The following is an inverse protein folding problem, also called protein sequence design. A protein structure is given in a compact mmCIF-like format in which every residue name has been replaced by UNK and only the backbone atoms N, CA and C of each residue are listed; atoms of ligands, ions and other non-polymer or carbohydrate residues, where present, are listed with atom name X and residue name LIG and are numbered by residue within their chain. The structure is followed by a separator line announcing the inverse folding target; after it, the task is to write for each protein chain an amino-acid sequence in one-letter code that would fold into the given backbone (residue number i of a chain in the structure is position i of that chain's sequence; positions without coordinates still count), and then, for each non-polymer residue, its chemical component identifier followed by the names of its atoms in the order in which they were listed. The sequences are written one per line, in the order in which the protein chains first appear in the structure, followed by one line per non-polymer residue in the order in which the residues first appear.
data_IF_064608495899
#
_entry.id   IF_064608495899
#
_cell.length_a   1.000
_cell.length_b   1.000
_cell.length_c   1.000
_cell.angle_alpha   90.00
_cell.angle_beta   90.00
_cell.angle_gamma   90.00
#
_symmetry.space_group_name_H-M   'P 1'
#
loop_
_entity.id
_entity.type
_entity.pdbx_description
1 polymer ?
#
# COMPACT_ATOMS: atom_id res chain seq x y z
N UNK A 1 -8.09 2.29 -5.36
CA UNK A 1 -7.13 3.54 -5.54
C UNK A 1 -6.38 3.68 -6.44
N UNK A 2 -5.26 4.33 -7.11
CA UNK A 2 -4.44 5.08 -8.10
C UNK A 2 -3.61 4.48 -7.06
N UNK A 3 -2.38 3.96 -7.35
CA UNK A 3 -0.85 3.69 -6.95
C UNK A 3 -0.13 5.16 -6.74
N UNK A 4 0.27 5.68 -5.27
CA UNK A 4 0.65 6.59 -5.64
C UNK A 4 2.25 7.00 -6.25
N UNK A 5 2.85 6.27 -6.67
CA UNK A 5 4.51 6.42 -7.28
C UNK A 5 3.73 6.29 -8.77
N UNK A 6 3.30 5.08 -9.55
CA UNK A 6 2.80 5.13 -10.81
C UNK A 6 1.66 5.39 -11.30
N UNK A 7 0.87 5.40 -10.44
CA UNK A 7 -0.54 5.88 -11.34
C UNK A 7 -1.39 4.67 -11.72
N UNK A 8 -0.97 4.13 -11.42
CA UNK A 8 -1.67 2.63 -12.09
C UNK A 8 -2.57 2.22 -11.44
N UNK A 9 -4.18 1.83 -11.60
CA UNK A 9 -4.65 1.53 -10.99
C UNK A 9 -4.84 0.02 -10.69
N UNK A 10 -3.90 -0.99 -10.49
CA UNK A 10 -3.98 -2.09 -10.39
C UNK A 10 -3.63 -2.20 -8.75
N UNK A 11 -3.84 -2.40 -8.09
CA UNK A 11 -3.72 -2.13 -6.79
C UNK A 11 -4.51 -3.33 -6.29
N UNK A 12 -3.89 -4.90 -5.25
CA UNK A 12 -4.29 -6.29 -4.57
C UNK A 12 -4.15 -5.80 -3.62
N UNK A 13 -5.56 -5.81 -2.70
CA UNK A 13 -5.43 -5.68 -1.24
C UNK A 13 -4.96 -6.97 -1.05
N UNK A 14 -3.28 -6.94 -0.30
CA UNK A 14 -3.11 -7.65 0.72
C UNK A 14 -3.14 -8.16 2.31
N UNK A 15 -4.17 -9.42 2.68
CA UNK A 15 -3.90 -9.36 3.52
C UNK A 15 -2.83 -10.29 4.26
N UNK A 16 -2.31 -9.54 5.22
CA UNK A 16 -1.61 -9.46 6.32
C UNK A 16 -1.70 -10.07 7.26
N UNK A 17 -2.09 -11.28 7.60
CA UNK A 17 -2.45 -11.53 8.89
C UNK A 17 -1.05 -12.51 9.61
N UNK A 18 -0.52 -11.46 10.35
CA UNK A 18 0.69 -11.52 11.31
C UNK A 18 -0.23 -10.99 12.49
N UNK A 19 -0.32 -12.04 13.32
CA UNK A 19 -1.41 -11.73 15.12
C UNK A 19 -0.97 -10.62 15.66
N UNK A 20 -1.36 -9.73 15.35
CA UNK A 20 -0.89 -8.41 16.22
C UNK A 20 -1.10 -7.15 15.58
N UNK A 21 -1.69 -7.20 13.96
CA UNK A 21 -2.06 -5.87 13.10
C UNK A 21 -3.27 -6.26 12.26
N UNK A 22 -4.26 -5.69 13.17
CA UNK A 22 -5.40 -5.31 12.73
C UNK A 22 -5.58 -4.96 11.29
N UNK A 23 -5.53 -6.11 10.31
CA UNK A 23 -5.57 -5.87 8.87
C UNK A 23 -7.12 -4.96 8.46
N UNK A 24 -7.95 -5.03 8.99
CA UNK A 24 -9.30 -4.64 9.14
C UNK A 24 -9.04 -2.94 9.44
N UNK A 25 -8.29 -2.15 9.80
CA UNK A 25 -8.48 -0.83 10.01
C UNK A 25 -7.24 -0.17 8.96
N UNK A 26 -6.65 -1.14 8.42
CA UNK A 26 -5.36 -0.51 7.26
C UNK A 26 -5.02 -1.55 6.57
N UNK A 27 -5.81 -1.23 5.60
CA UNK A 27 -5.43 -2.94 4.60
C UNK A 27 -4.39 -2.61 3.61
N UNK A 28 -3.32 -3.45 3.71
CA UNK A 28 -1.89 -3.25 3.11
C UNK A 28 -2.34 -3.54 1.51
N UNK A 29 -1.52 -2.96 0.70
CA UNK A 29 -1.90 -2.55 -0.86
C UNK A 29 -0.64 -3.20 -1.45
N UNK A 30 -0.84 -4.11 -2.52
CA UNK A 30 0.19 -3.78 -2.99
C UNK A 30 -0.17 -3.04 -5.11
N UNK A 31 0.93 -2.45 -5.54
CA UNK A 31 0.62 -2.10 -6.91
C UNK A 31 1.32 -3.31 -7.65
N UNK A 32 0.43 -4.21 -8.21
CA UNK A 32 0.91 -4.56 -9.34
C UNK A 32 1.74 -4.71 -10.71
N UNK A 33 1.52 -3.16 -10.71
CA UNK A 33 2.74 -2.61 -11.93
C UNK A 33 3.88 -2.35 -11.15
N UNK A 34 4.06 -1.95 -10.10
CA UNK A 34 5.86 -1.24 -10.02
C UNK A 34 6.10 -1.52 -8.72
N UNK A 35 5.36 -2.77 -7.94
CA UNK A 35 5.58 -3.40 -6.61
C UNK A 35 5.64 -2.66 -5.46
N UNK A 36 5.16 -1.35 -5.86
CA UNK A 36 4.80 -0.71 -4.49
C UNK A 36 4.15 -1.25 -3.29
N UNK A 37 4.24 -1.24 -2.13
CA UNK A 37 3.38 -1.91 -1.08
C UNK A 37 3.43 -0.54 -0.01
N UNK A 38 2.06 -0.51 0.03
CA UNK A 38 1.84 0.59 1.02
C UNK A 38 1.02 0.44 1.62
N UNK A 39 -0.10 0.88 2.70
CA UNK A 39 -1.23 0.98 3.57
C UNK A 39 -1.82 2.79 3.57
N UNK A 40 -2.89 3.07 3.86
CA UNK A 40 -3.54 4.01 3.98
C UNK A 40 -3.41 4.01 6.00
N UNK A 41 -3.17 5.04 7.16
CA UNK A 41 -3.91 4.89 8.14
C UNK A 41 -3.85 6.22 8.56
N UNK A 42 -5.01 6.75 9.44
CA UNK A 42 -5.22 7.66 9.96
C UNK A 42 -4.24 8.05 11.41
N UNK A 43 -3.83 9.30 10.42
CA UNK A 43 -2.58 9.72 11.88
C UNK A 43 -3.55 11.42 11.96
N UNK A 44 -4.02 11.30 13.75
CA UNK A 44 -4.62 12.30 14.03
C UNK A 44 -5.88 13.09 13.28
N UNK A 45 -6.44 12.17 12.61
CA UNK A 45 -7.55 12.63 11.90
C UNK A 45 -7.21 12.54 10.27
N UNK A 46 -6.30 12.43 9.91
CA UNK A 46 -5.48 12.79 8.86
C UNK A 46 -5.35 11.47 7.77
N UNK A 47 -5.80 11.01 6.75
CA UNK A 47 -5.51 9.66 6.18
C UNK A 47 -3.66 10.19 5.47
N UNK A 48 -2.95 9.54 6.03
CA UNK A 48 -1.81 9.13 5.67
C UNK A 48 -1.11 8.33 4.89
N UNK A 49 -0.18 8.02 3.58
CA UNK A 49 -0.09 7.04 2.85
C UNK A 49 1.61 6.75 3.57
N UNK A 50 1.32 5.31 4.22
CA UNK A 50 2.62 4.72 4.97
C UNK A 50 3.14 3.62 4.02
N UNK A 51 4.64 3.89 3.61
CA UNK A 51 5.24 3.17 2.01
C UNK A 51 5.74 2.18 3.23
N UNK A 52 5.73 0.62 2.59
CA UNK A 52 6.06 -0.29 3.45
C UNK A 52 7.50 -0.75 2.69
N UNK A 53 7.03 -1.00 1.24
CA UNK A 53 7.87 -1.37 0.17
C UNK A 53 8.28 -0.07 -1.03
N UNK A 54 8.76 0.23 -1.14
CA UNK A 54 9.16 1.09 -1.99
C UNK A 54 9.10 0.46 -3.59
N UNK A 55 8.73 1.49 -4.84
CA UNK A 55 8.12 0.89 -5.67
C UNK A 55 9.93 -0.07 -6.47
N UNK A 56 9.76 -1.33 -7.13
CA UNK A 56 10.75 -2.07 -8.00
C UNK A 56 10.77 -0.66 -9.13
N UNK A 57 11.13 0.10 -9.36
CA UNK A 57 12.25 0.76 -10.46
C UNK A 57 12.43 -0.39 -11.29
N UNK A 58 11.10 -0.64 -12.35
CA UNK A 58 11.94 -1.48 -13.54
C UNK A 58 12.59 -0.22 -14.42
N UNK A 59 13.91 -0.07 -14.08
CA UNK A 59 14.63 0.11 -15.27
C UNK A 59 15.05 -0.49 -16.53
N UNK A 60 14.16 0.25 -17.13
CA UNK A 60 13.82 -0.50 -18.49
C UNK A 60 15.10 0.35 -19.28
#
# INVERSE_FOLDING_TARGET
MKCPECGSRTSVEIDMHSEGFTADESPVKECGSCGLVWRVRVVKGKPTVDIIKAAEKKVQ
#
